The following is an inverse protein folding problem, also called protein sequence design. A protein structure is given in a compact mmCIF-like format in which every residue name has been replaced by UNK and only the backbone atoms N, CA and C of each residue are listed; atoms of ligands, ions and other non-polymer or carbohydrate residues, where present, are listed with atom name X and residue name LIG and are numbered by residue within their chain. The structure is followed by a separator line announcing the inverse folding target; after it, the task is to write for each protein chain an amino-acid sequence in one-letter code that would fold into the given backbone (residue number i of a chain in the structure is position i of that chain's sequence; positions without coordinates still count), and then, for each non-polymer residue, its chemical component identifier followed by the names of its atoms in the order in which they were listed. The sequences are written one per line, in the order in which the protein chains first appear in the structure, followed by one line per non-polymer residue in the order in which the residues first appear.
data_IF_943153443636
#
_entry.id   IF_943153443636
#
_cell.length_a   1.000
_cell.length_b   1.000
_cell.length_c   1.000
_cell.angle_alpha   90.00
_cell.angle_beta   90.00
_cell.angle_gamma   90.00
#
_symmetry.space_group_name_H-M   'P 1'
#
loop_
_entity.id
_entity.type
_entity.pdbx_description
1 polymer ?
#
# COMPACT_ATOMS: atom_id res chain seq x y z
N UNK A 1 31.42 -6.78 18.98
CA UNK A 1 30.53 -5.77 18.67
C UNK A 1 31.06 -4.64 17.13
N UNK A 2 30.14 -4.23 16.61
CA UNK A 2 28.76 -4.02 16.28
C UNK A 2 28.51 -4.73 14.79
N UNK A 3 28.13 -5.54 14.26
CA UNK A 3 27.33 -6.01 13.17
C UNK A 3 26.35 -4.56 12.91
N UNK A 4 26.28 -3.93 12.29
CA UNK A 4 25.40 -3.59 11.83
C UNK A 4 24.50 -3.58 10.71
N UNK A 5 23.64 -4.09 11.02
CA UNK A 5 22.59 -5.38 10.36
C UNK A 5 21.46 -3.86 9.30
N UNK A 6 22.53 -3.98 8.43
CA UNK A 6 22.02 -2.71 7.11
C UNK A 6 20.80 -3.22 6.62
N UNK A 7 19.44 -2.76 6.80
CA UNK A 7 18.16 -2.96 6.32
C UNK A 7 18.69 -3.94 4.73
N UNK A 8 18.19 -4.63 4.40
CA UNK A 8 18.25 -4.99 3.10
C UNK A 8 17.50 -3.85 1.92
N UNK A 9 18.36 -3.34 1.47
CA UNK A 9 18.03 -2.27 0.54
C UNK A 9 17.57 -2.68 -1.02
N UNK A 10 16.82 -3.31 -1.38
CA UNK A 10 16.35 -4.20 -2.12
C UNK A 10 14.96 -4.30 -2.53
N UNK A 11 14.16 -4.14 -3.62
CA UNK A 11 13.09 -4.26 -3.77
C UNK A 11 12.45 -5.45 -3.52
N UNK A 12 11.63 -5.95 -2.68
CA UNK A 12 11.11 -7.32 -2.70
C UNK A 12 11.12 -7.80 -3.80
N UNK A 13 11.86 -9.21 -4.58
CA UNK A 13 11.18 -9.54 -5.52
C UNK A 13 9.87 -9.99 -5.93
N UNK A 14 8.52 -10.27 -5.17
CA UNK A 14 7.52 -10.34 -5.21
C UNK A 14 6.50 -9.18 -5.15
N UNK A 15 6.77 -8.22 -4.83
CA UNK A 15 6.22 -7.36 -4.63
C UNK A 15 5.52 -7.10 -6.00
N UNK A 16 4.20 -6.69 -6.29
CA UNK A 16 3.61 -6.17 -7.45
C UNK A 16 3.74 -4.88 -8.03
N UNK A 17 4.12 -4.75 -8.90
CA UNK A 17 4.63 -3.32 -9.60
C UNK A 17 3.10 -2.39 -9.27
N UNK A 18 2.39 -2.64 -8.79
CA UNK A 18 1.43 -2.10 -8.78
C UNK A 18 1.27 -1.13 -6.57
N UNK A 19 1.69 -2.44 -6.14
CA UNK A 19 2.09 -2.45 -4.83
C UNK A 19 3.28 -1.18 -4.97
N UNK A 20 4.28 -1.13 -5.81
CA UNK A 20 5.30 -0.33 -6.05
C UNK A 20 5.23 1.11 -5.74
N UNK A 21 4.37 1.14 -7.06
CA UNK A 21 4.12 2.23 -7.44
C UNK A 21 3.32 3.44 -6.43
N UNK A 22 2.19 2.31 -6.09
CA UNK A 22 1.69 3.55 -4.91
C UNK A 22 2.57 3.25 -3.45
N UNK A 23 3.43 2.67 -3.17
CA UNK A 23 4.19 2.77 -1.95
C UNK A 23 5.37 4.29 -2.72
N UNK A 24 5.84 4.22 -3.59
CA UNK A 24 6.59 5.17 -4.26
C UNK A 24 5.90 6.16 -4.09
N UNK A 25 4.70 6.68 -4.48
CA UNK A 25 4.07 7.85 -4.79
C UNK A 25 3.71 8.03 -3.15
N UNK A 26 3.26 7.24 -1.95
CA UNK A 26 3.05 7.68 -1.43
C UNK A 26 3.67 8.51 -0.59
N UNK A 27 5.28 7.85 -0.81
CA UNK A 27 6.69 8.28 0.00
C UNK A 27 7.08 9.71 -0.80
N UNK A 28 7.17 9.81 -2.02
CA UNK A 28 7.56 11.00 -2.53
C UNK A 28 6.47 11.83 -2.13
N UNK A 29 5.21 11.61 -1.68
CA UNK A 29 4.94 12.90 -0.80
C UNK A 29 4.67 13.10 0.44
N UNK A 30 5.65 12.34 1.13
CA UNK A 30 5.60 12.67 2.21
C UNK A 30 4.47 12.02 3.61
N UNK A 31 3.45 11.13 2.59
CA UNK A 31 2.83 10.43 3.20
C UNK A 31 2.71 9.11 3.63
N UNK A 32 4.14 8.89 3.97
CA UNK A 32 4.51 7.40 3.95
C UNK A 32 4.20 7.37 5.64
N UNK A 33 4.46 8.64 7.12
CA UNK A 33 4.03 8.63 8.12
C UNK A 33 2.87 8.33 8.64
N UNK A 34 2.08 8.20 7.76
CA UNK A 34 0.45 8.42 7.73
C UNK A 34 0.12 6.72 8.13
N UNK A 35 0.40 6.01 7.53
CA UNK A 35 0.10 4.68 7.24
C UNK A 35 1.16 3.78 7.66
N UNK A 36 0.49 2.65 8.58
CA UNK A 36 1.65 1.45 8.90
C UNK A 36 1.18 0.58 7.99
N UNK A 37 2.48 -0.35 6.88
CA UNK A 37 2.18 -1.40 6.07
C UNK A 37 1.66 -2.44 7.23
N UNK A 38 0.65 -3.84 6.86
CA UNK A 38 1.18 -4.63 6.95
C UNK A 38 1.49 -5.64 7.36
N UNK A 39 1.30 -6.33 8.10
CA UNK A 39 2.25 -7.62 8.49
C UNK A 39 2.83 -8.30 7.54
N UNK A 40 1.95 -8.46 6.34
CA UNK A 40 2.12 -9.62 5.11
C UNK A 40 2.80 -8.62 4.02
N UNK A 41 3.21 -7.02 4.28
CA UNK A 41 3.80 -6.05 3.34
C UNK A 41 4.81 -6.34 3.56
N UNK A 42 5.27 -5.90 5.28
CA UNK A 42 6.33 -5.87 6.23
C UNK A 42 6.99 -7.54 5.87
N UNK A 43 6.96 -8.31 5.98
CA UNK A 43 7.11 -9.70 5.96
C UNK A 43 7.87 -9.86 4.65
N UNK A 44 6.96 -9.32 3.38
CA UNK A 44 7.99 -9.54 2.14
C UNK A 44 9.07 -9.17 1.82
N UNK A 45 9.60 -7.76 2.86
CA UNK A 45 10.96 -7.39 3.15
C UNK A 45 11.97 -8.33 3.58
N UNK A 46 11.35 -9.66 4.50
CA UNK A 46 12.54 -10.60 5.70
C UNK A 46 12.17 -11.66 4.86
N UNK A 47 11.43 -12.44 3.87
CA UNK A 47 11.06 -13.64 3.48
C UNK A 47 10.70 -14.33 2.35
N UNK A 48 10.64 -13.13 1.40
CA UNK A 48 10.28 -13.58 -0.32
C UNK A 48 8.76 -14.16 0.00
N UNK A 49 8.26 -13.84 1.04
CA UNK A 49 6.92 -14.52 1.01
C UNK A 49 5.99 -14.44 -0.21
N UNK A 50 5.30 -15.56 -0.37
CA UNK A 50 4.26 -15.46 -1.62
C UNK A 50 3.70 -14.16 -2.57
N UNK A 51 3.92 -14.14 -4.05
CA UNK A 51 2.57 -13.32 -4.48
C UNK A 51 1.84 -12.76 -3.73
N UNK A 52 1.42 -11.84 -3.25
CA UNK A 52 0.38 -10.46 -2.87
C UNK A 52 0.38 -9.64 -4.17
N UNK A 53 -1.24 -9.82 -4.64
CA UNK A 53 -2.30 -8.72 -5.46
C UNK A 53 -2.96 -7.69 -4.50
N UNK A 54 -2.27 -7.62 -3.00
CA UNK A 54 -2.73 -6.58 -1.56
C UNK A 54 -1.98 -5.80 -1.44
N UNK A 55 -2.07 -5.12 -0.41
CA UNK A 55 -1.40 -4.21 -0.02
C UNK A 55 -2.32 -3.90 1.21
N UNK A 56 -2.05 -4.52 2.42
CA UNK A 56 -2.61 -4.21 4.05
C UNK A 56 -1.83 -2.78 4.15
N UNK A 57 -2.68 -1.66 5.44
CA UNK A 57 -2.20 -0.52 5.42
C UNK A 57 -3.41 -0.22 7.22
N UNK A 58 -2.80 0.10 8.03
CA UNK A 58 -3.04 1.07 9.02
C UNK A 58 -2.92 2.32 8.79
N UNK A 59 -4.21 2.91 9.05
CA UNK A 59 -4.08 4.90 9.85
C UNK A 59 -3.53 4.80 10.89
N UNK A 60 -2.53 5.83 11.03
CA UNK A 60 -1.72 5.97 12.35
C UNK A 60 -2.94 7.06 13.21
N UNK A 61 -2.47 6.94 14.01
CA UNK A 61 -3.69 7.25 15.18
C UNK A 61 -3.62 9.01 14.96
N UNK A 62 -2.33 9.74 14.49
CA UNK A 62 -2.36 10.88 14.34
C UNK A 62 -2.71 11.59 12.86
N UNK A 63 -3.42 10.46 11.64
CA UNK A 63 -3.67 10.55 10.80
C UNK A 63 -5.06 12.07 10.69
N UNK A 64 -4.91 12.91 10.18
CA UNK A 64 -5.81 13.72 9.82
C UNK A 64 -6.87 13.47 9.34
N UNK A 65 -8.08 13.67 9.13
CA UNK A 65 -8.74 13.14 7.96
C UNK A 65 -8.60 13.84 6.49
N UNK A 66 -8.28 14.95 6.07
CA UNK A 66 -7.66 15.69 5.37
C UNK A 66 -6.75 14.71 4.61
N UNK A 67 -5.73 14.44 5.37
CA UNK A 67 -4.49 13.30 5.02
C UNK A 67 -4.99 11.87 4.79
N UNK A 68 -5.87 11.35 5.45
CA UNK A 68 -6.26 10.13 4.70
C UNK A 68 -7.16 10.24 3.39
N UNK A 69 -7.77 11.18 3.45
CA UNK A 69 -8.06 11.76 1.82
C UNK A 69 -7.39 11.94 0.93
N UNK A 70 -6.20 12.71 1.39
CA UNK A 70 -5.41 12.69 0.08
C UNK A 70 -4.76 11.61 0.14
N UNK A 71 -4.18 10.31 1.05
CA UNK A 71 -3.53 9.20 0.80
C UNK A 71 -4.50 8.35 -0.20
N UNK A 72 -6.00 8.69 -0.38
CA UNK A 72 -7.15 7.78 -0.70
C UNK A 72 -6.93 8.27 -2.05
N UNK A 73 -6.76 9.03 -2.36
CA UNK A 73 -7.30 10.16 -3.85
C UNK A 73 -5.43 9.92 -4.48
N UNK A 74 -4.57 9.62 -3.70
CA UNK A 74 -3.40 9.44 -4.36
C UNK A 74 -2.99 7.80 -4.68
N UNK A 75 -3.45 7.01 -4.05
CA UNK A 75 -3.77 5.34 -3.85
C UNK A 75 -4.51 5.19 -5.53
N UNK A 76 -5.68 6.04 -5.58
CA UNK A 76 -6.90 6.36 -6.74
C UNK A 76 -6.15 6.74 -8.21
N UNK A 77 -5.19 7.80 -7.25
CA UNK A 77 -4.65 8.26 -9.36
C UNK A 77 -3.66 7.26 -9.49
N UNK A 78 -2.72 6.88 -8.75
CA UNK A 78 -2.38 5.97 -8.93
C UNK A 78 -2.21 4.83 -10.09
N UNK A 79 -3.23 4.12 -9.16
CA UNK A 79 -4.34 2.50 -9.77
C UNK A 79 -4.82 2.95 -11.34
N UNK A 80 -5.32 4.26 -11.33
CA UNK A 80 -6.24 5.04 -12.70
C UNK A 80 -4.98 4.98 -13.94
N UNK A 81 -3.73 4.75 -13.51
CA UNK A 81 -2.55 5.06 -14.69
C UNK A 81 -2.90 3.63 -15.38
N UNK A 82 -3.03 2.32 -14.11
CA UNK A 82 -3.09 1.39 -15.01
C UNK A 82 -4.11 -0.01 -15.31
N UNK A 83 -5.72 1.01 -14.92
CA UNK A 83 -6.99 0.63 -14.95
C UNK A 83 -8.03 1.25 -14.87
N UNK A 84 -9.23 0.28 -14.36
CA UNK A 84 -10.63 0.64 -14.19
C UNK A 84 -10.19 1.08 -12.29
N UNK A 85 -10.30 1.35 -11.37
CA UNK A 85 -10.30 2.03 -10.01
C UNK A 85 -11.60 2.03 -9.45
N UNK A 86 -12.10 0.93 -8.32
CA UNK A 86 -13.26 0.98 -7.59
C UNK A 86 -12.85 1.25 -6.19
N UNK A 87 -13.17 1.80 -5.75
CA UNK A 87 -13.27 2.75 -4.05
C UNK A 87 -14.05 1.88 -3.55
N UNK A 88 -14.12 1.34 -2.33
CA UNK A 88 -15.35 0.97 -1.77
C UNK A 88 -14.62 0.75 0.31
N UNK A 89 -16.15 1.17 0.56
CA UNK A 89 -15.66 1.40 2.21
C UNK A 89 -16.35 -0.16 2.91
N UNK A 90 -16.09 -0.46 3.61
CA UNK A 90 -16.29 -1.79 4.58
C UNK A 90 -16.02 -1.42 6.20
N UNK A 91 -17.02 -1.07 6.58
CA UNK A 91 -16.51 -0.88 8.21
C UNK A 91 -15.88 0.26 7.91
N UNK A 92 -14.69 0.27 9.16
CA UNK A 92 -13.34 1.05 8.67
C UNK A 92 -12.34 0.75 7.85
N UNK A 93 -12.83 -0.18 6.85
CA UNK A 93 -11.87 -0.41 5.74
C UNK A 93 -12.32 0.38 4.37
N UNK A 94 -11.09 1.33 4.13
CA UNK A 94 -11.02 1.48 2.98
C UNK A 94 -10.43 1.07 1.90
N UNK A 95 -11.20 0.52 0.70
CA UNK A 95 -10.72 -0.20 0.13
C UNK A 95 -10.26 -0.28 -1.44
N UNK A 96 -8.91 0.17 -2.09
CA UNK A 96 -8.91 0.79 -3.45
C UNK A 96 -8.39 0.07 -4.45
N UNK A 97 -9.54 -0.83 -4.91
CA UNK A 97 -9.41 -1.89 -6.20
C UNK A 97 -8.81 -1.74 -7.49
N UNK A 98 -8.20 -2.18 -8.09
CA UNK A 98 -7.29 -1.82 -9.72
C UNK A 98 -8.24 -3.51 -10.70
N UNK A 99 -9.16 -2.81 -11.63
CA UNK A 99 -9.59 -3.61 -12.19
C UNK A 99 -9.16 -3.92 -13.50
N UNK A 100 -8.51 -5.06 -14.21
CA UNK A 100 -8.20 -5.50 -15.60
C UNK A 100 -9.17 -6.17 -16.30
N UNK A 101 -9.78 -6.09 -17.17
CA UNK A 101 -10.78 -6.77 -18.07
C UNK A 101 -11.94 -7.82 -16.91
N UNK A 102 -12.41 -6.38 -16.30
CA UNK A 102 -13.74 -7.07 -15.18
C UNK A 102 -13.00 -7.49 -14.57
N UNK A 103 -11.92 -8.01 -13.94
CA UNK A 103 -11.43 -9.38 -13.03
C UNK A 103 -10.41 -7.87 -11.91
N UNK A 104 -10.69 -8.21 -10.57
CA UNK A 104 -10.05 -7.52 -9.72
C UNK A 104 -8.47 -7.91 -9.92
N UNK A 105 -7.51 -7.25 -10.15
CA UNK A 105 -6.23 -8.00 -10.41
C UNK A 105 -4.84 -7.18 -8.96
N UNK A 106 -5.58 -6.22 -7.77
CA UNK A 106 -4.81 -5.64 -7.38
C UNK A 106 -6.06 -4.43 -6.34
N UNK A 107 -5.78 -4.64 -5.08
CA UNK A 107 -6.35 -4.07 -4.01
C UNK A 107 -5.23 -3.28 -2.74
N UNK A 108 -5.54 -2.16 -2.33
CA UNK A 108 -4.93 -1.04 -1.32
C UNK A 108 -5.72 -1.58 -0.39
N UNK A 109 -5.59 -1.84 0.57
CA UNK A 109 -6.52 -1.70 1.69
C UNK A 109 -5.87 -1.16 3.20
N UNK A 110 -6.62 0.00 3.25
CA UNK A 110 -6.39 0.69 4.71
C UNK A 110 -7.21 0.98 5.54
N UNK A 111 -7.16 0.27 6.58
CA UNK A 111 -7.83 -0.06 7.69
C UNK A 111 -7.82 1.31 9.26
N UNK A 112 -8.97 1.51 9.85
CA UNK A 112 -8.55 2.42 10.95
C UNK A 112 -7.87 1.05 11.94
N UNK A 113 -7.06 1.49 12.85
CA UNK A 113 -6.77 0.84 13.85
C UNK A 113 -7.34 0.56 15.37
#
# INVERSE_FOLDING_TARGET
MNGGNAKPSGRPKHMSDYAEACLAAIAARGLGQRISLGGASGLMHYLDYRPTNDVDAWWVGSAAAEEQREVIRLVESTLASFGEVKTRLWGDVVSVELRRERKQVFSFQIARR
#
